data_IF_618253547197
#
_entry.id   IF_618253547197
#
_cell.length_a   1.000
_cell.length_b   1.000
_cell.length_c   1.000
_cell.angle_alpha   90.00
_cell.angle_beta   90.00
_cell.angle_gamma   90.00
#
_symmetry.space_group_name_H-M   'P 1'
#
loop_
_entity.id
_entity.type
_entity.pdbx_description
1 polymer ?
#
# COMPACT_ATOMS: atom_id res chain seq x y z
N UNK A 1 -31.98 -3.72 26.39
CA UNK A 1 -31.11 -2.58 26.46
C UNK A 1 -29.86 -3.44 26.80
N UNK A 2 -29.20 -3.41 25.67
CA UNK A 2 -27.80 -3.99 26.07
C UNK A 2 -26.56 -3.38 25.91
N UNK A 3 -26.12 -3.07 27.13
CA UNK A 3 -24.81 -1.96 26.86
C UNK A 3 -24.07 -2.74 26.12
N UNK A 4 -23.23 -1.94 24.84
CA UNK A 4 -22.22 -1.76 24.34
C UNK A 4 -20.82 -1.19 25.21
N UNK A 5 -20.24 -1.96 25.68
CA UNK A 5 -18.99 -1.85 26.83
C UNK A 5 -18.44 -0.90 25.56
N UNK A 6 -18.51 0.38 26.10
CA UNK A 6 -17.40 1.42 25.93
C UNK A 6 -16.05 1.20 26.24
N UNK A 7 -14.91 0.83 25.12
CA UNK A 7 -13.88 0.74 24.96
C UNK A 7 -13.17 0.13 23.81
N UNK A 8 -13.60 -0.08 22.64
CA UNK A 8 -13.31 -0.76 21.29
C UNK A 8 -12.12 0.34 21.00
N UNK A 9 -11.04 -0.51 22.14
CA UNK A 9 -9.23 -0.08 21.24
C UNK A 9 -9.75 -0.99 20.01
N UNK A 10 -9.04 -0.68 18.90
CA UNK A 10 -9.11 -0.85 17.68
C UNK A 10 -8.48 -2.18 17.58
N UNK A 11 -9.04 -3.46 18.03
CA UNK A 11 -8.59 -4.90 17.80
C UNK A 11 -7.60 -5.18 17.48
N UNK A 12 -6.99 -4.64 16.15
CA UNK A 12 -5.67 -4.82 15.02
C UNK A 12 -4.24 -4.11 15.50
N UNK A 13 -4.27 -3.27 16.38
CA UNK A 13 -3.83 -2.74 16.61
C UNK A 13 -2.74 -3.43 18.19
N UNK A 14 -3.22 -4.73 18.53
CA UNK A 14 -2.87 -5.39 19.57
C UNK A 14 -2.53 -6.58 19.45
N UNK A 15 -2.47 -7.14 18.40
CA UNK A 15 -1.32 -8.65 18.00
C UNK A 15 0.08 -8.78 18.96
N UNK A 16 -0.10 -9.37 19.64
CA UNK A 16 0.87 -10.01 20.23
C UNK A 16 2.07 -10.77 19.28
N UNK A 17 2.71 -9.74 18.67
CA UNK A 17 3.56 -10.43 17.93
C UNK A 17 4.79 -11.07 18.03
N UNK A 18 4.38 -12.78 17.79
CA UNK A 18 4.92 -14.05 18.09
C UNK A 18 6.29 -14.00 16.95
N UNK A 19 7.42 -14.14 17.73
CA UNK A 19 8.47 -14.69 16.47
C UNK A 19 8.30 -15.30 15.62
N UNK A 20 8.85 -15.17 14.68
CA UNK A 20 8.88 -15.61 13.53
C UNK A 20 10.45 -16.48 13.18
N UNK A 21 10.04 -17.80 12.70
CA UNK A 21 11.52 -18.57 12.01
C UNK A 21 12.28 -17.20 11.37
N UNK A 22 13.70 -17.68 11.84
CA UNK A 22 14.86 -16.75 10.84
C UNK A 22 14.74 -17.09 9.52
N UNK A 23 14.87 -16.08 8.54
CA UNK A 23 15.36 -16.56 7.08
C UNK A 23 16.53 -16.80 6.77
N UNK A 24 16.25 -17.89 5.86
CA UNK A 24 17.66 -18.94 5.67
C UNK A 24 19.07 -17.99 4.79
N UNK A 25 18.95 -16.59 4.89
CA UNK A 25 19.66 -16.03 4.27
C UNK A 25 19.82 -14.10 5.03
N UNK A 26 20.34 -13.47 5.49
CA UNK A 26 19.94 -12.21 6.01
C UNK A 26 20.15 -11.08 4.56
N UNK A 27 18.60 -10.23 5.00
CA UNK A 27 18.40 -9.27 4.35
C UNK A 27 18.65 -7.82 4.53
N UNK A 28 18.96 -7.37 3.75
CA UNK A 28 18.91 -6.20 3.89
C UNK A 28 18.09 -4.84 2.87
N UNK A 29 17.42 -4.08 3.88
CA UNK A 29 16.69 -2.98 3.51
C UNK A 29 17.08 -1.64 3.31
N UNK A 30 17.31 -0.89 2.45
CA UNK A 30 17.92 0.24 1.40
C UNK A 30 16.94 1.14 2.07
N UNK A 31 17.41 1.98 2.71
CA UNK A 31 16.80 3.72 3.04
C UNK A 31 17.80 4.93 2.35
N UNK A 32 17.70 5.41 1.65
CA UNK A 32 18.27 6.82 1.48
C UNK A 32 17.88 7.89 2.15
N UNK A 33 17.26 7.90 3.17
CA UNK A 33 16.42 9.38 4.35
C UNK A 33 17.58 9.94 5.14
N UNK A 34 18.17 10.97 5.05
CA UNK A 34 18.78 11.41 6.28
C UNK A 34 18.39 10.83 7.69
N UNK A 35 16.87 10.93 8.24
CA UNK A 35 16.19 10.99 9.02
C UNK A 35 16.39 9.32 9.89
N UNK A 36 16.57 8.30 8.89
CA UNK A 36 16.86 6.62 9.29
C UNK A 36 18.56 6.66 9.57
N UNK A 37 19.42 7.49 9.72
CA UNK A 37 20.32 7.62 10.42
C UNK A 37 20.77 7.14 11.33
N UNK A 38 19.87 7.57 12.30
CA UNK A 38 20.15 6.95 13.73
C UNK A 38 20.26 5.57 14.15
N UNK A 39 18.72 5.56 13.57
CA UNK A 39 18.55 3.34 13.45
C UNK A 39 19.54 2.41 12.95
N UNK A 40 19.72 3.26 11.70
CA UNK A 40 21.11 2.52 11.01
C UNK A 40 22.51 2.46 11.75
N UNK A 41 22.73 3.30 12.39
CA UNK A 41 23.78 3.51 13.35
C UNK A 41 23.81 2.48 14.24
N UNK A 42 22.50 2.66 15.21
CA UNK A 42 22.08 1.83 16.19
C UNK A 42 20.75 1.22 15.87
N UNK A 43 21.22 0.09 15.21
CA UNK A 43 20.27 -0.82 15.00
C UNK A 43 19.27 -1.77 16.11
N UNK A 44 19.88 -1.87 17.25
CA UNK A 44 19.78 -2.39 18.31
C UNK A 44 18.66 -1.35 19.62
N UNK A 45 18.25 -0.56 18.86
CA UNK A 45 17.67 0.66 19.99
C UNK A 45 16.71 0.31 19.81
N UNK A 46 15.68 0.58 21.39
CA UNK A 46 14.55 0.41 21.31
C UNK A 46 13.22 0.91 20.38
N UNK A 47 12.59 -0.35 19.45
CA UNK A 47 11.85 -0.01 18.62
C UNK A 47 9.92 0.56 19.34
N UNK A 48 10.18 2.01 19.45
CA UNK A 48 8.57 2.38 19.94
C UNK A 48 7.35 3.38 18.85
N UNK A 49 6.77 3.98 19.25
CA UNK A 49 6.11 4.21 18.39
C UNK A 49 6.18 5.85 17.98
N UNK A 50 7.44 6.73 18.69
CA UNK A 50 8.10 7.73 18.09
C UNK A 50 8.64 7.50 16.37
N UNK A 51 9.05 6.04 16.54
CA UNK A 51 10.15 5.87 14.90
C UNK A 51 8.89 5.50 13.84
N UNK A 52 7.98 5.06 14.11
CA UNK A 52 6.52 4.70 13.48
C UNK A 52 6.19 5.91 13.07
N UNK A 53 6.36 7.20 13.72
CA UNK A 53 5.82 8.04 13.63
C UNK A 53 6.35 8.82 12.18
N UNK A 54 7.58 8.60 12.40
CA UNK A 54 8.51 9.13 11.15
C UNK A 54 8.31 8.35 9.90
N UNK A 55 7.52 7.31 9.71
CA UNK A 55 6.91 6.61 8.06
C UNK A 55 5.99 6.94 7.58
N UNK A 56 5.81 7.86 6.72
CA UNK A 56 5.31 8.49 6.12
C UNK A 56 4.95 8.61 4.88
N UNK A 57 5.99 8.07 4.20
CA UNK A 57 5.77 8.12 2.55
C UNK A 57 6.48 6.66 2.09
N UNK A 58 6.04 5.91 1.14
CA UNK A 58 6.11 4.43 0.97
C UNK A 58 7.09 4.04 1.02
N UNK A 59 8.09 4.31 0.76
CA UNK A 59 9.79 4.39 1.06
C UNK A 59 10.03 4.11 1.94
N UNK A 60 9.75 4.97 3.51
CA UNK A 60 9.69 4.75 4.36
C UNK A 60 8.96 3.14 5.03
N UNK A 61 7.70 2.84 4.43
CA UNK A 61 7.22 2.09 5.02
C UNK A 61 7.45 0.61 4.39
N UNK A 62 8.09 0.75 3.12
CA UNK A 62 8.85 -0.39 2.55
C UNK A 62 10.15 -0.55 2.60
N UNK A 63 10.83 0.14 3.05
CA UNK A 63 12.04 0.15 4.04
C UNK A 63 12.52 0.21 5.70
N UNK A 64 12.09 1.14 6.02
CA UNK A 64 12.39 1.39 7.73
C UNK A 64 11.01 0.99 8.45
N UNK A 65 9.78 0.85 8.43
CA UNK A 65 8.99 0.56 8.77
C UNK A 65 9.05 -1.39 8.65
N UNK A 66 9.36 -1.81 7.83
CA UNK A 66 9.24 -3.05 7.34
C UNK A 66 10.16 -3.80 7.89
N UNK A 67 11.53 -3.08 7.98
CA UNK A 67 12.64 -3.47 8.65
C UNK A 67 12.42 -3.84 10.20
N UNK A 68 11.61 -3.34 10.98
CA UNK A 68 11.25 -2.39 12.50
C UNK A 68 10.71 -3.88 12.71
N UNK A 69 9.74 -4.06 12.08
CA UNK A 69 8.49 -5.15 11.71
C UNK A 69 8.87 -6.36 12.23
N UNK A 70 9.91 -6.84 11.29
CA UNK A 70 10.89 -8.03 10.90
C UNK A 70 11.50 -8.21 12.25
N UNK A 71 12.05 -7.18 12.59
CA UNK A 71 13.46 -6.97 13.82
C UNK A 71 12.68 -7.35 15.17
N UNK A 72 11.56 -6.86 14.98
CA UNK A 72 10.65 -6.72 16.53
C UNK A 72 10.42 -8.62 16.84
N UNK A 73 9.60 -9.56 15.04
CA UNK A 73 9.97 -10.55 15.30
C UNK A 73 11.28 -11.64 15.26
N UNK A 74 12.26 -10.81 15.20
CA UNK A 74 13.25 -11.83 15.69
C UNK A 74 14.30 -11.96 14.19
N UNK A 75 13.59 -11.82 13.00
CA UNK A 75 14.35 -11.96 11.79
C UNK A 75 15.87 -11.34 11.84
N UNK A 76 16.34 -11.65 11.02
CA UNK A 76 17.98 -11.50 10.84
C UNK A 76 17.98 -10.70 9.35
N UNK A 77 17.47 -9.42 9.59
CA UNK A 77 17.17 -8.18 8.81
C UNK A 77 17.84 -6.75 8.96
N UNK A 78 18.65 -6.22 8.18
CA UNK A 78 19.26 -4.94 8.55
C UNK A 78 18.57 -3.85 7.27
N UNK A 79 18.68 -2.63 8.25
CA UNK A 79 18.60 -1.26 7.46
C UNK A 79 19.84 -0.88 7.18
N UNK A 80 20.00 -0.39 6.00
CA UNK A 80 21.31 0.33 5.49
C UNK A 80 21.17 1.45 4.60
N UNK A 81 22.20 2.57 4.27
CA UNK A 81 21.74 3.11 3.36
C UNK A 81 22.08 2.96 1.81
N UNK A 82 22.60 1.51 1.64
CA UNK A 82 23.13 1.78 0.20
C UNK A 82 23.04 0.17 -0.08
N UNK A 83 22.82 -0.50 -1.39
CA UNK A 83 23.11 -1.69 -1.77
C UNK A 83 24.79 -2.70 -0.48
N UNK A 84 24.42 -3.91 -0.57
CA UNK A 84 25.48 -4.24 0.08
C UNK A 84 26.16 -5.51 -1.05
N UNK A 85 26.99 -5.64 -0.76
CA UNK A 85 27.70 -6.92 -2.51
C UNK A 85 27.58 -8.06 -2.09
N UNK A 86 26.49 -9.06 -3.08
CA UNK A 86 26.85 -10.67 -2.64
C UNK A 86 25.49 -10.87 -1.97
N UNK A 87 24.78 -9.74 -0.98
CA UNK A 87 23.44 -9.54 -0.27
C UNK A 87 22.59 -9.57 -0.68
N UNK A 88 21.27 -9.96 -0.35
CA UNK A 88 20.07 -10.08 -0.96
C UNK A 88 19.28 -8.07 -0.71
N UNK A 89 18.77 -7.64 -1.18
CA UNK A 89 19.02 -5.75 -0.85
C UNK A 89 17.47 -5.82 -1.64
N UNK A 90 16.45 -5.57 -0.59
CA UNK A 90 15.32 -5.00 -0.85
C UNK A 90 15.18 -3.62 -1.14
N UNK A 91 14.66 -2.74 -2.00
CA UNK A 91 14.87 -1.49 -2.20
C UNK A 91 14.07 -0.92 -2.92
N UNK A 92 12.99 0.03 -2.33
CA UNK A 92 11.62 1.09 -2.72
C UNK A 92 12.42 1.73 -3.95
N UNK A 93 11.72 1.37 -5.11
CA UNK A 93 11.67 1.83 -6.49
C UNK A 93 12.49 3.18 -6.74
N UNK A 94 12.23 4.40 -5.53
CA UNK A 94 12.47 5.60 -5.76
C UNK A 94 14.51 5.72 -5.33
N UNK A 95 14.97 4.41 -4.51
CA UNK A 95 15.67 4.08 -4.47
C UNK A 95 16.39 3.86 -5.48
N UNK A 96 16.21 2.95 -6.58
CA UNK A 96 17.49 2.18 -7.59
C UNK A 96 17.83 3.00 -8.07
N UNK A 97 18.89 3.61 -8.43
CA UNK A 97 19.41 4.13 -9.65
C UNK A 97 20.68 3.37 -10.60
N UNK A 98 20.27 3.83 -11.46
CA UNK A 98 21.15 2.98 -12.87
C UNK A 98 22.73 3.55 -12.37
N UNK A 99 23.07 3.98 -11.39
CA UNK A 99 24.68 4.24 -10.63
C UNK A 99 24.44 3.03 -9.55
N UNK A 100 24.10 2.32 -8.92
CA UNK A 100 24.06 2.11 -7.83
C UNK A 100 24.75 0.36 -8.16
N UNK A 101 25.39 -0.05 -9.57
CA UNK A 101 25.82 -1.37 -9.66
C UNK A 101 25.25 -2.47 -8.83
N UNK A 102 23.97 -2.35 -9.20
CA UNK A 102 23.36 -3.12 -8.85
C UNK A 102 23.22 -4.67 -8.89
N UNK A 103 23.90 -5.08 -10.17
CA UNK A 103 24.70 -6.48 -10.68
C UNK A 103 25.03 -7.30 -9.69
N UNK A 104 26.31 -6.61 -8.50
CA UNK A 104 27.04 -6.91 -7.36
C UNK A 104 25.79 -7.82 -6.42
N UNK A 105 24.90 -7.31 -6.50
CA UNK A 105 23.84 -7.40 -5.17
C UNK A 105 22.50 -8.50 -5.76
N UNK A 106 22.20 -8.99 -4.86
CA UNK A 106 20.72 -9.70 -5.09
C UNK A 106 19.61 -8.74 -4.98
N UNK A 107 19.11 -7.90 -5.95
CA UNK A 107 18.39 -6.78 -6.03
C UNK A 107 16.61 -7.82 -6.23
N UNK A 108 16.28 -7.29 -4.75
CA UNK A 108 14.76 -7.10 -5.00
C UNK A 108 13.96 -5.96 -4.83
N UNK A 109 13.42 -4.80 -5.82
CA UNK A 109 12.33 -4.11 -5.54
C UNK A 109 11.15 -4.35 -5.45
N UNK A 110 10.87 -2.96 -4.81
CA UNK A 110 9.54 -2.78 -4.01
C UNK A 110 8.49 -1.68 -4.97
N UNK A 111 7.91 -2.17 -5.98
CA UNK A 111 7.42 -1.31 -7.22
C UNK A 111 6.43 -0.37 -6.48
N UNK A 112 5.67 -0.59 -5.74
CA UNK A 112 4.34 0.30 -5.47
C UNK A 112 3.74 0.80 -6.68
N UNK A 113 2.95 2.01 -6.72
CA UNK A 113 2.53 2.89 -8.06
C UNK A 113 3.43 3.57 -9.34
N UNK A 114 4.54 2.68 -9.66
CA UNK A 114 5.92 3.61 -10.38
C UNK A 114 5.71 2.63 -11.37
N UNK A 115 6.51 2.91 -12.32
CA UNK A 115 6.89 2.24 -13.81
C UNK A 115 7.53 0.52 -13.20
N UNK A 116 7.67 -0.28 -14.11
CA UNK A 116 7.82 -1.81 -13.65
C UNK A 116 9.28 -1.44 -13.79
N UNK A 117 10.00 -2.06 -12.74
CA UNK A 117 11.23 -2.04 -12.23
C UNK A 117 12.18 -2.76 -13.01
N UNK A 118 13.11 -2.49 -14.22
CA UNK A 118 14.24 -3.16 -14.88
C UNK A 118 15.43 -3.82 -14.15
N UNK A 119 15.74 -2.76 -13.43
CA UNK A 119 17.06 -2.85 -13.04
C UNK A 119 16.70 -3.90 -10.91
N UNK A 120 16.44 -5.56 -11.14
CA UNK A 120 16.48 -5.60 -10.09
C UNK A 120 16.25 -7.67 -10.75
N UNK A 121 16.41 -8.35 -9.58
CA UNK A 121 16.75 -9.82 -10.25
C UNK A 121 14.98 -10.10 -10.23
N UNK A 122 13.99 -9.65 -8.86
CA UNK A 122 12.75 -9.78 -8.62
C UNK A 122 11.94 -8.16 -8.00
N UNK A 123 10.66 -8.77 -8.37
CA UNK A 123 9.55 -7.15 -7.50
C UNK A 123 8.97 -8.13 -7.05
N UNK A 124 8.69 -7.26 -6.47
CA UNK A 124 7.37 -6.88 -5.05
C UNK A 124 6.09 -5.96 -5.85
N UNK A 125 5.22 -6.42 -5.72
CA UNK A 125 4.05 -5.90 -6.74
C UNK A 125 2.88 -5.50 -5.32
N UNK A 126 2.10 -3.93 -5.60
CA UNK A 126 1.11 -4.43 -4.39
C UNK A 126 -0.24 -4.12 -5.13
N UNK A 127 -0.48 -4.50 -6.53
CA UNK A 127 -1.98 -4.94 -7.22
C UNK A 127 -1.61 -6.25 -7.78
N UNK A 128 -2.60 -7.29 -7.69
CA UNK A 128 -2.00 -8.88 -7.51
C UNK A 128 -1.73 -8.89 -9.65
N UNK A 129 -2.95 -7.84 -10.16
CA UNK A 129 -2.46 -7.97 -11.74
C UNK A 129 -1.38 -7.23 -11.84
N UNK A 130 -0.21 -6.89 -11.74
CA UNK A 130 1.30 -6.60 -11.79
C UNK A 130 1.76 -7.67 -11.62
N UNK A 131 1.23 -8.59 -11.08
CA UNK A 131 2.38 -10.06 -11.04
C UNK A 131 2.29 -11.05 -12.45
N UNK A 132 2.62 -10.44 -12.89
CA UNK A 132 2.58 -10.78 -15.04
C UNK A 132 3.68 -12.03 -14.92
N UNK A 133 4.90 -12.31 -13.90
CA UNK A 133 5.84 -12.66 -14.41
C UNK A 133 6.66 -14.05 -12.78
N UNK A 134 6.79 -14.79 -13.27
CA UNK A 134 7.48 -16.01 -12.19
C UNK A 134 8.13 -15.24 -11.19
N UNK A 135 8.66 -13.87 -11.04
CA UNK A 135 9.50 -12.96 -10.71
C UNK A 135 8.87 -12.01 -10.12
N UNK A 136 7.59 -11.61 -9.97
CA UNK A 136 6.34 -10.85 -9.57
C UNK A 136 6.01 -11.24 -8.64
N UNK A 137 5.83 -10.59 -7.44
CA UNK A 137 5.34 -11.39 -5.97
C UNK A 137 4.04 -10.33 -5.36
N UNK A 138 3.21 -10.41 -5.88
CA UNK A 138 1.87 -9.98 -4.81
C UNK A 138 2.26 -9.78 -3.66
N UNK A 139 2.41 -8.32 -3.18
CA UNK A 139 2.11 -8.55 -1.50
C UNK A 139 1.00 -7.54 -1.17
N UNK A 140 0.48 -7.63 0.15
CA UNK A 140 -0.71 -6.81 0.16
C UNK A 140 -0.03 -5.67 0.80
N UNK A 141 -0.69 -4.50 1.14
CA UNK A 141 0.53 -3.34 1.87
C UNK A 141 0.60 -3.77 3.44
N UNK A 142 1.29 -2.77 3.66
CA UNK A 142 1.15 -2.79 5.35
C UNK A 142 0.04 -1.51 5.80
N UNK A 143 -0.21 -2.04 7.08
CA UNK A 143 -1.44 -0.56 7.46
C UNK A 143 -0.89 0.37 7.46
N UNK A 144 -1.82 1.54 6.94
CA UNK A 144 -0.86 2.67 7.23
C UNK A 144 -0.40 2.87 8.89
N UNK A 145 0.68 3.54 8.81
CA UNK A 145 0.75 3.66 10.34
C UNK A 145 0.39 4.64 10.88
N UNK A 146 -0.04 4.77 12.23
CA UNK A 146 -0.46 5.76 13.13
C UNK A 146 -2.03 6.17 12.41
N UNK A 147 -2.79 5.52 12.03
CA UNK A 147 -4.20 5.56 11.36
C UNK A 147 -5.07 5.70 12.78
N UNK A 148 -5.74 6.70 12.65
CA UNK A 148 -6.72 7.16 13.93
C UNK A 148 -8.07 6.70 13.55
N UNK A 149 -8.87 5.83 14.17
CA UNK A 149 -9.61 5.08 13.67
C UNK A 149 -10.84 6.10 13.59
N UNK A 150 -12.44 5.85 13.11
CA UNK A 150 -13.48 6.81 13.23
C UNK A 150 -13.86 6.47 14.70
N UNK A 151 -14.53 7.82 15.31
CA UNK A 151 -15.11 7.59 16.70
C UNK A 151 -16.39 6.80 16.18
N UNK A 152 -16.41 5.54 17.59
CA UNK A 152 -17.36 5.08 16.99
C UNK A 152 -18.74 5.32 18.04
N UNK A 153 -18.79 6.57 18.18
CA UNK A 153 -19.77 7.45 18.54
C UNK A 153 -20.46 7.90 17.61
N UNK A 154 -19.80 8.06 16.37
CA UNK A 154 -20.72 8.30 15.26
C UNK A 154 -21.51 7.18 14.76
N UNK A 155 -21.65 5.91 15.35
CA UNK A 155 -22.85 5.00 15.28
C UNK A 155 -23.20 5.23 13.57
N UNK A 156 -23.90 4.95 13.18
CA UNK A 156 -24.33 5.00 11.45
C UNK A 156 -24.82 5.96 11.35
N UNK A 157 -23.79 6.85 11.59
CA UNK A 157 -24.44 8.23 10.91
C UNK A 157 -23.59 8.51 9.26
N UNK A 158 -24.44 9.58 8.60
CA UNK A 158 -23.38 9.35 7.20
C UNK A 158 -23.77 10.45 6.97
N UNK A 159 -22.95 11.64 7.40
CA UNK A 159 -22.77 13.06 6.84
C UNK A 159 -21.53 13.44 6.55
N UNK A 160 -20.21 13.00 6.80
CA UNK A 160 -18.73 13.16 5.81
C UNK A 160 -18.28 12.34 5.39
N UNK A 161 -18.74 12.56 3.65
CA UNK A 161 -18.19 11.38 2.66
C UNK A 161 -16.72 12.29 2.97
N UNK A 162 -15.89 11.05 3.27
CA UNK A 162 -14.44 11.46 3.23
C UNK A 162 -13.40 10.88 2.30
N UNK A 163 -12.77 11.96 1.44
CA UNK A 163 -11.77 11.52 0.27
C UNK A 163 -10.17 11.69 0.96
N UNK A 164 -9.07 10.62 0.91
CA UNK A 164 -8.32 10.67 1.90
C UNK A 164 -6.89 10.61 0.49
N UNK A 165 -5.79 11.38 0.61
CA UNK A 165 -4.99 11.95 -0.66
C UNK A 165 -4.82 13.05 -1.24
N UNK A 166 -3.72 13.29 -2.42
CA UNK A 166 -4.15 14.14 -3.23
C UNK A 166 -5.58 14.50 -4.18
N UNK A 167 -5.92 15.76 -3.80
CA UNK A 167 -6.91 15.70 -4.68
C UNK A 167 -6.94 16.19 -5.91
N UNK A 168 -6.00 15.78 -7.09
CA UNK A 168 -6.41 15.45 -7.92
C UNK A 168 -6.57 14.28 -8.29
N UNK A 169 -6.72 13.04 -7.35
CA UNK A 169 -6.90 11.81 -7.75
C UNK A 169 -8.05 11.70 -7.36
N UNK A 170 -8.88 12.42 -6.70
CA UNK A 170 -10.57 12.37 -7.05
C UNK A 170 -11.24 13.02 -8.27
N UNK A 171 -11.97 12.19 -8.75
CA UNK A 171 -12.57 12.26 -10.33
C UNK A 171 -13.15 13.94 -10.15
N UNK A 172 -12.75 15.06 -10.82
CA UNK A 172 -13.60 16.49 -10.71
C UNK A 172 -14.92 16.64 -10.98
N UNK A 173 -16.00 15.30 -11.52
CA UNK A 173 -17.47 15.32 -11.08
C UNK A 173 -17.61 15.41 -10.01
N UNK A 174 -16.67 14.72 -8.51
CA UNK A 174 -16.97 14.65 -6.64
C UNK A 174 -16.85 15.71 -6.64
N UNK A 175 -16.46 17.20 -6.93
CA UNK A 175 -16.13 18.61 -6.61
C UNK A 175 -16.81 19.56 -7.27
N UNK A 176 -17.75 19.17 -8.08
CA UNK A 176 -18.23 20.07 -8.71
C UNK A 176 -19.58 20.58 -7.85
N UNK A 177 -20.27 21.68 -8.54
CA UNK A 177 -21.47 22.09 -8.02
C UNK A 177 -22.37 21.56 -7.59
N UNK A 178 -23.15 20.81 -8.86
CA UNK A 178 -24.24 20.09 -8.99
C UNK A 178 -23.83 18.67 -7.60
N UNK A 179 -22.84 17.84 -7.94
CA UNK A 179 -22.73 16.97 -6.90
C UNK A 179 -22.74 17.78 -5.54
N UNK A 180 -21.78 18.58 -5.46
CA UNK A 180 -22.11 19.30 -4.02
C UNK A 180 -23.22 19.79 -3.16
N UNK A 181 -23.87 19.80 -3.83
CA UNK A 181 -25.86 20.22 -3.77
C UNK A 181 -26.48 19.27 -3.83
N UNK A 182 -26.17 18.20 -3.84
CA UNK A 182 -26.81 16.97 -4.30
C UNK A 182 -26.17 16.17 -3.06
N UNK A 183 -24.72 16.49 -2.67
CA UNK A 183 -24.48 16.09 -0.65
C UNK A 183 -25.64 16.72 -0.04
N UNK A 184 -25.50 18.02 -0.08
CA UNK A 184 -25.99 19.31 0.78
C UNK A 184 -27.50 18.74 0.81
N UNK A 185 -28.10 18.48 -0.18
CA UNK A 185 -29.40 17.80 -0.03
C UNK A 185 -29.78 16.54 0.19
N UNK A 186 -28.79 15.75 0.95
CA UNK A 186 -28.81 14.58 1.56
C UNK A 186 -28.21 14.68 3.32
N UNK A 187 -27.94 16.21 3.38
CA UNK A 187 -27.57 16.94 4.86
C UNK A 187 -25.83 16.37 4.73
N UNK A 188 -25.14 15.67 4.10
CA UNK A 188 -24.12 15.63 3.92
C UNK A 188 -22.87 16.52 3.10
N UNK A 189 -21.91 16.57 3.52
CA UNK A 189 -20.54 17.27 2.91
C UNK A 189 -19.41 16.25 2.61
N UNK A 190 -18.81 16.74 1.30
CA UNK A 190 -17.66 16.25 1.28
C UNK A 190 -16.29 16.87 2.00
N UNK A 191 -15.52 15.92 2.77
CA UNK A 191 -14.44 16.58 3.84
C UNK A 191 -12.99 15.88 2.68
N UNK A 192 -12.62 16.96 2.17
CA UNK A 192 -10.65 16.71 1.27
C UNK A 192 -9.90 16.31 2.44
N UNK A 193 -9.40 15.31 2.99
CA UNK A 193 -7.86 15.41 3.15
C UNK A 193 -6.69 15.34 2.85
N UNK A 194 -5.97 16.64 1.84
CA UNK A 194 -6.02 16.33 0.79
C UNK A 194 -4.26 16.67 1.27
N UNK A 195 -3.52 17.21 0.17
CA UNK A 195 -2.02 17.33 0.19
C UNK A 195 -1.87 18.69 1.13
N UNK A 196 -2.58 19.84 1.20
CA UNK A 196 -2.33 20.72 2.23
C UNK A 196 -2.70 20.21 4.03
N UNK A 197 -3.18 19.05 4.07
CA UNK A 197 -3.77 18.57 5.61
C UNK A 197 -1.88 17.62 5.18
N UNK A 198 -1.94 16.85 4.72
CA UNK A 198 -0.98 15.91 4.11
C UNK A 198 -1.45 14.36 4.81
N UNK A 199 -0.02 13.53 5.37
CA UNK A 199 0.01 12.83 6.08
C UNK A 199 -0.86 12.74 7.51
N UNK A 200 -1.22 14.03 8.25
CA UNK A 200 -1.81 14.33 9.34
C UNK A 200 -3.71 14.13 9.10
N UNK A 201 -3.57 14.51 7.98
CA UNK A 201 -5.32 14.59 6.82
C UNK A 201 -5.53 12.91 7.01
N UNK A 202 -4.53 12.47 6.32
CA UNK A 202 -4.58 10.56 5.73
C UNK A 202 -4.68 9.94 6.62
N UNK A 203 -4.42 10.28 8.17
CA UNK A 203 -4.28 8.97 8.92
C UNK A 203 -5.58 9.31 10.17
N UNK A 204 -6.27 10.54 9.69
CA UNK A 204 -7.01 11.23 10.86
C UNK A 204 -8.48 10.48 10.19
N UNK A 205 -9.11 9.56 10.91
CA UNK A 205 -10.45 9.15 9.99
C UNK A 205 -11.77 9.50 11.31
N UNK A 206 -11.36 10.24 12.63
CA UNK A 206 -12.44 10.65 13.85
C UNK A 206 -13.61 10.65 13.09
N UNK A 207 -13.83 11.57 12.19
CA UNK A 207 -14.88 12.06 11.68
C UNK A 207 -15.18 11.65 10.60
N UNK A 208 -14.21 10.59 9.80
CA UNK A 208 -14.80 10.21 8.39
C UNK A 208 -16.25 9.31 8.62
N UNK A 209 -17.19 9.15 8.08
CA UNK A 209 -18.32 8.31 7.64
C UNK A 209 -18.00 7.21 6.68
N UNK A 210 -18.28 7.83 5.62
CA UNK A 210 -17.89 6.94 4.30
C UNK A 210 -17.04 7.73 3.68
N UNK A 211 -15.94 6.26 3.26
CA UNK A 211 -14.54 6.89 2.37
C UNK A 211 -14.99 6.83 0.72
N UNK A 212 -14.76 7.74 0.24
CA UNK A 212 -14.54 7.85 -1.22
C UNK A 212 -13.58 7.31 -1.91
N UNK A 213 -13.04 7.13 -3.02
CA UNK A 213 -11.57 7.18 -3.49
C UNK A 213 -12.33 6.40 -5.27
N UNK A 214 -12.86 7.11 -5.63
CA UNK A 214 -13.37 7.52 -7.39
C UNK A 214 -12.81 8.27 -8.34
N UNK A 215 -11.51 7.55 -9.45
CA UNK A 215 -10.38 8.01 -9.91
C UNK A 215 -10.73 7.66 -11.95
N UNK A 216 -11.00 8.55 -12.22
CA UNK A 216 -10.68 8.75 -13.94
C UNK A 216 -9.66 8.53 -14.43
N UNK A 217 -8.64 7.37 -13.92
CA UNK A 217 -7.11 7.43 -14.35
C UNK A 217 -7.44 6.81 -15.78
N UNK A 218 -6.14 6.43 -16.41
CA UNK A 218 -5.84 5.37 -17.08
C UNK A 218 -6.06 3.58 -16.77
N UNK A 219 -6.76 2.51 -17.72
CA UNK A 219 -6.48 1.50 -17.57
C UNK A 219 -5.36 1.06 -17.19
N UNK A 220 -4.36 1.73 -17.80
CA UNK A 220 -3.01 1.10 -17.13
C UNK A 220 -2.39 1.69 -15.67
N UNK A 221 -2.79 2.93 -15.44
CA UNK A 221 -2.46 3.29 -14.26
C UNK A 221 -2.72 2.59 -13.35
N UNK A 222 -4.56 2.26 -12.66
CA UNK A 222 -4.91 1.58 -12.45
C UNK A 222 -5.02 0.08 -12.15
N UNK A 223 -3.96 -0.36 -12.95
CA UNK A 223 -3.00 -1.78 -12.89
C UNK A 223 -1.94 -1.81 -11.85
N UNK A 224 -1.53 -0.37 -11.40
CA UNK A 224 -0.28 0.35 -10.53
C UNK A 224 -1.09 0.47 -9.60
N UNK A 225 -1.99 0.75 -9.19
CA UNK A 225 -2.61 1.50 -7.68
C UNK A 225 -3.03 0.22 -6.90
N UNK A 226 -2.46 0.47 -5.53
CA UNK A 226 -2.30 -0.18 -4.59
C UNK A 226 -4.13 -0.23 -3.74
N UNK A 227 -4.74 -1.35 -3.40
CA UNK A 227 -6.38 -1.14 -2.63
C UNK A 227 -5.77 -0.32 -1.15
N UNK A 228 -5.00 0.42 -0.59
CA UNK A 228 -4.34 0.94 0.42
C UNK A 228 -5.63 1.65 0.72
N UNK A 229 -6.82 2.55 0.06
CA UNK A 229 -7.91 3.30 0.59
C UNK A 229 -8.84 2.34 1.05
N UNK A 230 -8.85 1.31 0.52
CA UNK A 230 -9.51 -0.22 0.88
C UNK A 230 -9.60 -0.82 2.26
N UNK A 231 -8.55 -0.91 2.26
CA UNK A 231 -7.88 -1.30 3.10
C UNK A 231 -8.06 -0.86 4.23
N UNK A 232 -7.61 0.84 4.52
CA UNK A 232 -7.47 1.90 5.25
C UNK A 232 -8.98 2.01 5.91
N UNK A 233 -9.53 1.95 5.41
CA UNK A 233 -11.16 1.93 5.28
C UNK A 233 -11.45 0.95 6.57
N UNK A 234 -11.23 0.15 6.04
CA UNK A 234 -11.63 -1.13 6.77
C UNK A 234 -10.65 -1.17 7.80
N UNK A 235 -10.11 -0.61 8.43
CA UNK A 235 -9.03 -0.89 9.94
C UNK A 235 -10.32 0.54 10.42
N UNK A 236 -10.10 1.28 9.96
CA UNK A 236 -10.97 2.92 10.48
C UNK A 236 -12.16 2.78 10.29
N UNK A 237 -13.29 1.23 10.06
CA UNK A 237 -14.18 1.27 10.11
C UNK A 237 -15.30 2.48 9.59
N UNK A 238 -14.99 1.95 8.53
CA UNK A 238 -15.60 3.39 7.46
C UNK A 238 -16.18 2.51 6.37
N UNK A 239 -17.49 2.12 5.38
CA UNK A 239 -17.78 2.06 4.56
C UNK A 239 -17.02 2.95 3.47
N UNK A 240 -16.47 2.10 2.52
CA UNK A 240 -15.95 2.49 1.12
C UNK A 240 -16.74 2.54 -0.17
N UNK A 241 -16.83 3.54 -0.61
CA UNK A 241 -17.43 3.82 -2.44
C UNK A 241 -16.01 3.94 -3.19
N UNK A 242 -15.74 3.28 -4.21
CA UNK A 242 -14.67 3.38 -4.77
C UNK A 242 -14.79 2.88 -6.76
N UNK A 243 -13.82 3.46 -7.28
CA UNK A 243 -14.19 2.91 -8.83
C UNK A 243 -13.87 1.52 -9.08
N UNK A 244 -14.27 1.14 -9.80
CA UNK A 244 -13.63 -0.20 -10.44
C UNK A 244 -12.31 -0.31 -10.71
N UNK A 245 -11.55 -0.37 -9.80
CA UNK A 245 -9.75 -0.32 -10.03
C UNK A 245 -9.60 -2.31 -9.54
N UNK A 246 -8.40 -2.70 -10.76
CA UNK A 246 -8.24 -4.06 -10.47
C UNK A 246 -7.97 -4.45 -8.66
N UNK A 247 -7.07 -3.63 -8.59
CA UNK A 247 -6.86 -3.64 -6.71
C UNK A 247 -7.75 -4.01 -5.89
N UNK A 248 -8.89 -3.04 -6.11
CA UNK A 248 -9.94 -3.32 -4.78
C UNK A 248 -10.53 -4.86 -5.64
N UNK A 249 -11.27 -4.98 -6.84
CA UNK A 249 -11.79 -5.88 -7.26
C UNK A 249 -11.19 -6.94 -6.83
N UNK A 250 -9.69 -7.00 -6.98
CA UNK A 250 -9.07 -8.46 -6.55
C UNK A 250 -9.42 -8.79 -5.04
N UNK A 251 -9.34 -7.83 -3.86
CA UNK A 251 -10.14 -8.22 -2.68
C UNK A 251 -11.35 -8.40 -2.18
N UNK A 252 -12.51 -7.72 -3.23
CA UNK A 252 -13.50 -8.15 -3.26
C UNK A 252 -14.01 -9.68 -2.51
N UNK A 253 -14.80 -9.97 -2.04
CA UNK A 253 -15.30 -10.91 -1.92
C UNK A 253 -16.64 -11.44 -1.34
N UNK A 254 -17.58 -9.68 -0.84
CA UNK A 254 -18.91 -10.02 -1.24
C UNK A 254 -19.53 -8.28 -1.43
N UNK A 255 -20.63 -8.21 -1.56
CA UNK A 255 -20.89 -6.48 -1.41
C UNK A 255 -20.81 -5.96 -0.39
N UNK A 256 -20.61 -6.49 1.13
CA UNK A 256 -20.21 -5.21 1.96
C UNK A 256 -18.76 -5.31 2.34
N UNK A 257 -17.62 -5.18 1.36
CA UNK A 257 -16.42 -4.91 1.44
C UNK A 257 -16.41 -3.47 0.41
N UNK A 258 -17.06 -3.28 -0.16
CA UNK A 258 -16.94 -1.48 -1.09
C UNK A 258 -18.19 -2.05 -1.80
N UNK A 259 -18.85 -0.57 -1.86
CA UNK A 259 -19.64 -0.22 -3.45
C UNK A 259 -19.13 0.57 -4.14
N UNK A 260 -18.97 -0.21 -5.10
CA UNK A 260 -18.35 0.31 -6.88
C UNK A 260 -18.99 0.86 -7.58
N UNK A 261 -18.32 2.51 -7.86
CA UNK A 261 -19.36 2.97 -9.01
C UNK A 261 -18.15 4.08 -9.86
N UNK A 262 -19.00 4.02 -10.67
CA UNK A 262 -18.65 4.71 -12.14
C UNK A 262 -18.83 6.17 -12.07
N UNK A 263 -19.74 6.84 -11.45
CA UNK A 263 -20.53 8.28 -12.14
C UNK A 263 -20.71 8.72 -10.61
N UNK A 264 -20.90 9.77 -10.52
CA UNK A 264 -21.24 10.80 -9.38
C UNK A 264 -22.67 10.63 -8.92
N UNK A 265 -24.15 10.13 -10.13
CA UNK A 265 -25.39 9.55 -9.66
C UNK A 265 -25.23 7.90 -8.66
N UNK A 266 -24.01 7.38 -9.17
CA UNK A 266 -24.10 6.10 -8.68
C UNK A 266 -23.72 6.23 -7.16
N UNK A 267 -22.31 7.25 -7.11
CA UNK A 267 -22.19 7.58 -5.38
C UNK A 267 -23.02 8.28 -5.03
N UNK A 268 -24.05 9.00 -5.19
CA UNK A 268 -25.17 9.54 -4.71
C UNK A 268 -26.53 8.72 -3.85
N UNK A 269 -26.67 7.71 -4.90
CA UNK A 269 -27.21 6.60 -4.63
C UNK A 269 -27.06 6.03 -3.72
N UNK A 270 -25.58 5.73 -3.55
CA UNK A 270 -24.65 4.67 -2.90
C UNK A 270 -24.85 5.02 -1.78
N UNK A 271 -24.76 6.42 -1.01
CA UNK A 271 -24.56 7.43 -0.14
C UNK A 271 -25.72 7.42 0.58
N UNK A 272 -27.38 7.71 -0.09
CA UNK A 272 -28.76 8.10 0.57
C UNK A 272 -28.75 6.66 0.83
N UNK A 273 -28.70 4.91 0.06
CA UNK A 273 -28.98 3.74 0.45
C UNK A 273 -28.30 3.62 1.88
N UNK A 274 -26.99 4.00 2.15
CA UNK A 274 -26.09 4.02 3.85
C UNK A 274 -27.09 4.88 4.50
N UNK A 275 -27.10 6.01 4.29
CA UNK A 275 -28.22 6.50 5.36
C UNK A 275 -29.80 6.02 5.61
N UNK A 276 -30.23 5.45 4.37
CA UNK A 276 -31.63 5.00 4.55
C UNK A 276 -31.36 3.05 5.15
N UNK A 277 -30.33 2.74 5.30
CA UNK A 277 -30.30 1.60 6.07
C UNK A 277 -29.27 1.05 7.21
N UNK A 278 -29.45 1.69 7.89
CA UNK A 278 -28.25 1.60 9.06
C UNK A 278 -27.70 0.24 9.04
N UNK A 279 -28.63 -0.63 9.04
CA UNK A 279 -28.41 -1.84 9.54
C UNK A 279 -27.24 -2.32 7.87
N UNK A 280 -27.39 -2.01 7.05
CA UNK A 280 -26.64 -2.24 6.41
C UNK A 280 -25.64 -1.56 6.35
N UNK A 281 -25.13 -0.47 6.55
CA UNK A 281 -24.20 0.28 7.32
C UNK A 281 -23.31 -0.35 8.53
N UNK A 282 -23.94 -0.79 9.25
CA UNK A 282 -23.37 -1.41 10.32
C UNK A 282 -22.26 -2.94 10.21
N UNK A 283 -23.56 -3.55 8.81
CA UNK A 283 -23.00 -4.89 8.48
C UNK A 283 -21.81 -4.96 7.58
N UNK A 284 -21.23 -3.11 6.77
CA UNK A 284 -20.49 -3.35 6.27
C UNK A 284 -19.14 -3.12 6.86
N UNK A 285 -19.50 -1.67 8.42
CA UNK A 285 -18.50 -1.96 9.08
C UNK A 285 -18.34 -3.20 9.91
N UNK A 286 -18.86 -4.31 10.26
CA UNK A 286 -18.51 -5.23 11.03
C UNK A 286 -17.60 -5.84 9.98
N UNK A 287 -18.10 -6.18 8.67
CA UNK A 287 -17.06 -6.77 7.26
C UNK A 287 -16.13 -6.16 7.18
N UNK A 288 -15.82 -4.93 7.27
CA UNK A 288 -14.98 -4.21 6.98
C UNK A 288 -13.82 -4.61 8.29
N UNK A 289 -13.89 -4.88 9.26
CA UNK A 289 -12.97 -5.18 10.62
C UNK A 289 -12.89 -6.77 10.20
N UNK A 290 -13.21 -7.29 10.08
CA UNK A 290 -13.55 -9.08 9.86
C UNK A 290 -12.39 -8.93 8.47
N UNK A 291 -12.46 -8.25 7.73
CA UNK A 291 -11.43 -8.24 6.07
C UNK A 291 -10.35 -7.45 6.60
N UNK A 292 -9.86 -6.42 7.39
CA UNK A 292 -8.96 -5.38 7.86
C UNK A 292 -8.03 -6.48 8.68
N UNK A 293 -8.35 -7.81 9.55
CA UNK A 293 -7.61 -8.83 10.29
C UNK A 293 -7.11 -9.59 9.32
N UNK A 294 -7.39 -9.45 7.90
CA UNK A 294 -6.46 -10.51 7.16
C UNK A 294 -5.03 -9.25 6.68
N UNK A 295 -5.23 -8.45 6.89
CA UNK A 295 -3.89 -7.57 6.66
C UNK A 295 -3.17 -6.92 7.61
N UNK A 296 -3.56 -7.34 8.97
CA UNK A 296 -2.87 -6.77 10.38
C UNK A 296 -0.90 -6.99 10.15
N UNK A 297 -0.09 -6.20 10.47
CA UNK A 297 0.86 -6.22 10.51
C UNK A 297 1.49 -7.77 10.55
N UNK A 298 1.43 -8.33 11.71
CA UNK A 298 1.33 -9.96 11.85
C UNK A 298 1.37 -10.40 11.07
N UNK A 299 0.04 -10.51 9.72
CA UNK A 299 0.06 -11.13 8.66
C UNK A 299 0.68 -10.83 7.74
N UNK A 300 0.80 -9.31 7.41
CA UNK A 300 2.10 -8.55 6.55
C UNK A 300 3.07 -9.37 6.60
N UNK A 301 4.08 -9.53 7.50
CA UNK A 301 5.13 -9.92 8.21
C UNK A 301 5.37 -11.43 7.87
N UNK A 302 4.14 -11.90 8.42
CA UNK A 302 4.03 -13.67 8.33
C UNK A 302 4.65 -14.01 6.77
N UNK A 303 3.80 -13.21 5.38
CA UNK A 303 3.57 -13.16 4.03
C UNK A 303 4.67 -12.98 3.87
N UNK A 304 5.73 -11.49 4.24
CA UNK A 304 6.68 -11.46 3.92
C UNK A 304 7.58 -12.34 4.18
N UNK A 305 8.16 -13.01 5.10
CA UNK A 305 8.90 -13.55 5.52
C UNK A 305 9.39 -15.19 4.78
N UNK A 306 7.72 -15.72 4.36
CA UNK A 306 7.20 -16.57 3.12
C UNK A 306 8.05 -15.95 1.95
N UNK A 307 7.63 -14.77 1.52
CA UNK A 307 8.67 -14.57 0.65
C UNK A 307 9.55 -14.31 0.31
N UNK A 308 10.51 -14.01 1.37
CA UNK A 308 11.66 -13.43 1.64
C UNK A 308 12.53 -14.91 1.49
N UNK A 309 11.89 -16.36 2.54
CA UNK A 309 12.65 -17.71 3.19
C UNK A 309 12.49 -18.43 1.73
N UNK A 310 11.48 -18.32 1.17
CA UNK A 310 11.27 -19.07 0.05
C UNK A 310 11.49 -18.90 -1.72
N UNK A 311 10.72 -18.24 -2.09
CA UNK A 311 11.06 -17.14 -3.66
C UNK A 311 12.30 -16.70 -4.05
N UNK A 312 12.40 -16.12 -2.78
CA UNK A 312 13.48 -15.12 -2.87
C UNK A 312 14.83 -15.68 -2.61
N UNK A 313 14.96 -16.60 -1.25
CA UNK A 313 16.04 -17.17 -1.18
C UNK A 313 16.42 -18.14 -2.22
N UNK A 314 15.43 -19.12 -2.75
CA UNK A 314 15.88 -19.66 -4.13
C UNK A 314 16.66 -19.23 -5.04
N UNK A 315 15.98 -17.83 -5.54
CA UNK A 315 16.39 -16.83 -6.52
C UNK A 315 17.91 -16.54 -6.13
N UNK A 316 17.67 -16.20 -4.87
CA UNK A 316 19.54 -15.49 -4.23
C UNK A 316 20.36 -17.33 -4.50
N UNK A 317 19.92 -18.37 -4.34
CA UNK A 317 21.14 -19.44 -4.29
C UNK A 317 21.18 -19.42 -5.49
N UNK A 318 20.28 -19.55 -6.46
CA UNK A 318 20.73 -19.60 -7.91
C UNK A 318 21.48 -18.75 -8.47
N UNK A 319 21.13 -17.44 -8.30
CA UNK A 319 22.51 -15.91 -8.24
C UNK A 319 23.65 -16.30 -8.06
N UNK A 320 24.20 -16.70 -6.37
CA UNK A 320 24.89 -17.31 -6.24
C UNK A 320 25.56 -18.56 -6.78
N UNK A 321 24.85 -19.28 -7.23
CA UNK A 321 25.33 -20.71 -8.14
C UNK A 321 25.98 -20.63 -9.70
N UNK A 322 25.96 -18.81 -9.95
CA UNK A 322 26.55 -18.70 -11.59
C UNK A 322 27.62 -18.75 -11.37
N UNK A 323 28.21 -19.32 -12.50
CA UNK A 323 29.81 -19.53 -12.85
C UNK A 323 30.74 -18.51 -12.60
N UNK A 324 31.44 -17.91 -11.93
CA UNK A 324 32.86 -16.70 -12.51
C UNK A 324 32.60 -16.38 -13.46
N UNK A 325 32.52 -16.40 -14.88
CA UNK A 325 32.33 -16.05 -15.89
C UNK A 325 30.97 -15.19 -15.96
N UNK A 326 30.06 -16.26 -15.14
CA UNK A 326 28.41 -15.38 -15.36
C UNK A 326 28.70 -13.97 -14.50
N UNK A 327 29.01 -14.08 -13.60
CA UNK A 327 29.39 -13.21 -12.33
C UNK A 327 30.41 -11.85 -12.27
N UNK A 328 31.63 -12.28 -13.36
CA UNK A 328 32.38 -11.11 -13.87
C UNK A 328 32.10 -10.61 -15.14
N UNK A 329 31.29 -11.13 -15.86
CA UNK A 329 30.98 -10.61 -17.15
C UNK A 329 29.44 -10.52 -18.00
N UNK A 330 28.46 -11.61 -17.07
CA UNK A 330 27.55 -11.83 -17.76
C UNK A 330 26.43 -10.96 -17.12
N UNK A 331 26.93 -10.77 -15.29
CA UNK A 331 25.91 -9.68 -14.89
C UNK A 331 26.19 -8.38 -14.85
N UNK A 332 27.45 -7.70 -15.20
CA UNK A 332 27.46 -6.54 -15.93
C UNK A 332 27.08 -5.99 -17.20
N UNK A 333 26.95 -7.13 -18.06
CA UNK A 333 26.04 -6.92 -19.56
C UNK A 333 24.96 -7.04 -19.36
N UNK A 334 24.32 -7.96 -18.55
CA UNK A 334 23.18 -7.85 -17.94
C UNK A 334 22.33 -6.52 -17.65
N UNK A 335 22.77 -6.43 -16.83
CA UNK A 335 22.83 -4.35 -16.17
C UNK A 335 22.72 -3.19 -17.13
N UNK A 336 23.36 -3.12 -18.11
CA UNK A 336 24.09 -2.47 -19.31
C UNK A 336 22.31 -2.70 -19.89
N UNK A 337 22.16 -3.54 -20.25
CA UNK A 337 20.85 -4.26 -20.94
C UNK A 337 19.37 -3.74 -19.75
N UNK A 338 19.44 -4.00 -18.74
CA UNK A 338 18.15 -3.86 -17.83
C UNK A 338 18.39 -2.23 -17.60
N UNK A 339 19.50 -1.58 -17.71
CA UNK A 339 19.41 0.11 -17.65
C UNK A 339 18.36 0.70 -19.12
N UNK A 340 19.04 -0.07 -19.85
CA UNK A 340 18.04 0.32 -21.38
C UNK A 340 16.66 0.38 -21.29
N UNK A 341 16.08 -1.04 -20.94
CA UNK A 341 15.11 -1.47 -20.78
C UNK A 341 14.27 -0.55 -19.21
N UNK A 342 14.94 -0.38 -18.27
CA UNK A 342 14.15 0.79 -17.35
C UNK A 342 14.21 2.00 -17.94
N UNK A 343 14.77 2.55 -18.70
CA UNK A 343 14.53 3.75 -19.98
C UNK A 343 13.22 3.92 -20.62
N UNK A 344 13.04 3.03 -21.46
CA UNK A 344 12.10 2.23 -22.14
C UNK A 344 10.67 2.07 -21.25
N UNK A 345 11.19 1.33 -20.04
CA UNK A 345 9.65 1.05 -19.36
C UNK A 345 9.23 2.63 -18.68
N UNK A 346 10.17 3.81 -18.12
CA UNK A 346 10.09 4.74 -17.61
C UNK A 346 9.19 5.76 -18.83
N UNK A 347 9.37 5.95 -19.96
CA UNK A 347 9.20 6.47 -21.13
C UNK A 347 7.77 5.54 -21.04
N UNK A 348 7.62 4.33 -21.44
CA UNK A 348 6.44 3.63 -22.00
C UNK A 348 5.58 4.28 -20.25
N UNK A 349 5.76 3.85 -19.36
CA UNK A 349 4.79 4.53 -18.26
C UNK A 349 4.21 5.72 -17.58
N UNK A 350 5.36 7.00 -18.66
CA UNK A 350 4.91 8.12 -19.03
C UNK A 350 4.16 8.49 -19.44
N UNK A 351 3.98 7.82 -21.02
CA UNK A 351 3.09 7.69 -21.97
C UNK A 351 2.05 7.15 -21.46
N UNK A 352 1.54 5.78 -20.84
CA UNK A 352 0.36 5.70 -20.75
C UNK A 352 -0.31 5.94 -19.71
N UNK A 353 0.46 6.89 -18.50
CA UNK A 353 -0.82 7.08 -17.70
C UNK A 353 -1.03 8.31 -17.42
N UNK A 354 -0.66 8.85 -19.06
CA UNK A 354 -1.59 10.23 -19.17
C UNK A 354 -2.36 9.76 -20.54
N UNK A 355 -2.10 8.87 -21.28
CA UNK A 355 -2.39 8.75 -22.41
C UNK A 355 -2.62 7.40 -22.84
N UNK A 356 -4.43 7.34 -23.00
CA UNK A 356 -4.88 5.50 -23.00
C UNK A 356 -6.29 5.56 -22.57
N UNK A 357 -7.36 4.76 -22.81
CA UNK A 357 -9.01 4.06 -22.64
C UNK A 357 -8.55 4.92 -20.87
N UNK A 358 -9.84 6.03 -20.40
CA UNK A 358 -9.82 5.92 -18.77
C UNK A 358 -10.71 4.82 -18.13
N UNK A 359 -10.87 4.44 -17.09
CA UNK A 359 -11.72 3.59 -16.40
C UNK A 359 -13.22 3.91 -16.23
N UNK A 360 -13.41 4.94 -16.31
CA UNK A 360 -14.53 5.57 -16.02
C UNK A 360 -15.46 5.78 -17.23
N UNK A 361 -14.65 5.96 -18.89
CA UNK A 361 -15.31 6.08 -19.99
C UNK A 361 -16.22 4.92 -20.15
N UNK A 362 -17.28 5.30 -20.66
CA UNK A 362 -18.79 4.21 -20.77
C UNK A 362 -17.65 3.58 -22.41
N UNK A 363 -17.43 2.34 -22.12
CA UNK A 363 -16.98 1.46 -23.05
C UNK A 363 -18.11 1.55 -24.42
#
# INVERSE_FOLDING_TARGET
MHLYSSTTINPYFTDEQKPLERLPHPVYFVTKEPKWQGLISNPEQPIDSALYEQCVVSEDIWSAQTFMNLKKRGLNVHLVPKLVPGSICIVPFDYIYLSDLSYRSYVVVVQYDRPHPEICEQRIVLNKVGAIDPTHHFMPHWPQPNLEPRDPLRGTRVENMTFKGNSYNLTEEFRDAAFLESLKALQMKLVLSSEEVGFNGWRDYKTADVVIAVRNITKYDSTLKPALKLTNAWFAGCPAILSPEPAYQALRQSELDYIEVKTAEEAIAALKRLQDEPKLYAAMVENGFRRASEFTEAKVALYLRHLLADPIAQGYEQWLRQSPLQKFVGRPLQHVGRILKQRQERDYYRTHIYNGPRLLDRD
#
